data_IF_383684361093
#
_entry.id   IF_383684361093
#
_cell.length_a   1.000
_cell.length_b   1.000
_cell.length_c   1.000
_cell.angle_alpha   90.00
_cell.angle_beta   90.00
_cell.angle_gamma   90.00
#
_symmetry.space_group_name_H-M   'P 1'
#
loop_
_entity.id
_entity.type
_entity.pdbx_description
1 polymer ?
#
# COMPACT_ATOMS: atom_id res chain seq x y z
N UNK A 1 5.94 -28.61 13.51
CA UNK A 1 4.92 -27.92 14.13
C UNK A 1 5.63 -27.15 15.36
N UNK A 2 6.63 -27.18 15.81
CA UNK A 2 6.97 -25.97 16.76
C UNK A 2 7.53 -24.61 16.30
N UNK A 3 8.43 -25.07 15.34
CA UNK A 3 9.27 -23.89 14.68
C UNK A 3 8.25 -22.84 13.56
N UNK A 4 7.75 -23.92 12.78
CA UNK A 4 6.89 -23.17 11.83
C UNK A 4 5.72 -21.88 12.57
N UNK A 5 5.20 -22.28 13.80
CA UNK A 5 4.63 -21.37 15.29
C UNK A 5 4.93 -20.92 15.08
N UNK A 6 6.64 -20.49 15.16
CA UNK A 6 7.50 -19.40 15.87
C UNK A 6 7.85 -18.39 15.01
N UNK A 7 8.04 -18.37 13.38
CA UNK A 7 8.15 -17.92 12.62
C UNK A 7 6.50 -17.23 12.68
N UNK A 8 5.80 -17.46 12.21
CA UNK A 8 4.48 -16.73 12.55
C UNK A 8 4.27 -15.91 12.94
N UNK A 9 5.05 -15.57 14.04
CA UNK A 9 4.94 -14.92 15.44
C UNK A 9 5.40 -13.33 15.32
N UNK A 10 6.90 -13.00 14.31
CA UNK A 10 7.80 -12.12 13.47
C UNK A 10 6.85 -11.78 12.38
N UNK A 11 6.28 -10.67 11.91
CA UNK A 11 5.15 -9.92 11.36
C UNK A 11 6.60 -9.76 10.21
N UNK A 12 6.28 -9.86 8.68
CA UNK A 12 7.04 -9.76 7.44
C UNK A 12 7.63 -8.31 7.28
N UNK A 13 8.98 -8.26 6.89
CA UNK A 13 9.70 -7.09 6.75
C UNK A 13 9.22 -6.72 5.60
N UNK A 14 9.46 -5.39 5.65
CA UNK A 14 9.08 -4.32 4.30
C UNK A 14 10.61 -4.91 3.13
N UNK A 15 10.16 -5.21 1.70
CA UNK A 15 11.42 -5.46 1.06
C UNK A 15 11.91 -4.20 0.57
N UNK A 16 13.23 -4.06 0.42
CA UNK A 16 13.74 -2.94 0.35
C UNK A 16 15.08 -2.79 -0.69
N UNK A 17 14.61 -2.90 -2.14
CA UNK A 17 15.65 -2.83 -3.03
C UNK A 17 16.14 -1.20 -3.71
N UNK A 18 17.25 -0.65 -4.03
CA UNK A 18 17.89 -0.30 -4.34
C UNK A 18 18.51 0.07 -5.91
N UNK A 19 18.10 0.88 -6.36
CA UNK A 19 18.06 0.94 -8.15
C UNK A 19 19.15 1.63 -8.37
N UNK A 20 20.44 1.96 -8.87
CA UNK A 20 21.07 2.85 -9.39
C UNK A 20 20.86 3.11 -10.98
N UNK A 21 20.44 4.52 -11.53
CA UNK A 21 20.15 4.41 -12.58
C UNK A 21 21.30 4.66 -13.29
N UNK A 22 21.57 4.98 -14.82
CA UNK A 22 22.78 5.05 -15.75
C UNK A 22 23.16 6.23 -15.50
N UNK A 23 24.37 6.63 -15.65
CA UNK A 23 24.77 8.02 -16.19
C UNK A 23 24.05 8.50 -17.04
N UNK A 24 23.27 9.84 -17.54
CA UNK A 24 22.45 10.22 -18.42
C UNK A 24 23.22 10.56 -19.32
N UNK A 25 24.70 10.85 -19.58
CA UNK A 25 25.52 11.44 -20.82
C UNK A 25 27.27 10.73 -20.65
N UNK A 26 27.30 9.99 -21.03
CA UNK A 26 28.83 9.02 -21.64
C UNK A 26 29.74 9.51 -21.89
N UNK A 27 29.75 11.02 -21.54
CA UNK A 27 31.02 12.22 -21.58
C UNK A 27 31.89 11.56 -20.64
N UNK A 28 32.93 11.72 -21.02
CA UNK A 28 34.38 11.13 -20.61
C UNK A 28 34.71 11.46 -18.85
N UNK A 29 33.92 12.15 -18.64
CA UNK A 29 34.40 12.98 -16.74
C UNK A 29 33.30 13.00 -16.03
N UNK A 30 32.43 12.15 -16.01
CA UNK A 30 31.54 12.22 -14.69
C UNK A 30 32.08 10.59 -14.12
N UNK A 31 32.01 11.55 -12.35
CA UNK A 31 32.60 10.17 -11.71
C UNK A 31 31.42 9.54 -10.82
N UNK A 32 31.47 8.31 -11.27
CA UNK A 32 30.72 7.86 -10.72
C UNK A 32 31.01 7.10 -8.87
N UNK A 33 30.65 7.62 -7.93
CA UNK A 33 30.43 7.70 -6.78
C UNK A 33 29.88 6.76 -5.68
N UNK A 34 29.60 5.83 -6.88
CA UNK A 34 28.57 4.81 -6.25
C UNK A 34 28.99 3.41 -6.93
N UNK A 35 29.12 2.04 -6.23
CA UNK A 35 29.58 1.22 -6.36
C UNK A 35 28.51 -0.04 -6.38
N UNK A 36 27.65 -0.72 -6.97
CA UNK A 36 26.90 -1.87 -6.56
C UNK A 36 28.46 -3.01 -6.66
N UNK A 37 28.87 -4.00 -5.55
CA UNK A 37 29.90 -4.40 -4.98
C UNK A 37 29.36 -6.10 -5.41
N UNK A 38 27.97 -6.43 -5.34
CA UNK A 38 27.40 -7.25 -5.34
C UNK A 38 25.61 -6.95 -5.78
N UNK A 39 24.99 -8.11 -5.35
CA UNK A 39 23.64 -8.24 -5.47
C UNK A 39 23.15 -7.52 -4.49
N UNK A 40 23.66 -7.15 -3.60
CA UNK A 40 22.77 -6.74 -1.80
C UNK A 40 23.68 -5.42 -1.35
N UNK A 41 24.53 -5.21 -2.18
CA UNK A 41 25.86 -4.56 -1.51
C UNK A 41 25.95 -3.10 -2.16
N UNK A 42 25.58 -1.77 -1.84
CA UNK A 42 25.80 -0.57 -2.48
C UNK A 42 27.26 0.16 -1.53
N UNK A 43 28.48 0.26 -2.23
CA UNK A 43 29.22 1.14 -1.77
C UNK A 43 29.68 2.37 -2.27
N UNK A 44 30.30 2.99 -1.52
CA UNK A 44 30.94 4.36 -2.02
C UNK A 44 32.35 4.66 -2.07
N UNK A 45 32.51 5.14 -3.35
CA UNK A 45 33.68 4.83 -3.67
C UNK A 45 34.73 5.72 -3.49
N UNK A 46 34.78 6.99 -3.29
CA UNK A 46 35.35 8.23 -2.91
C UNK A 46 35.92 8.30 -1.37
N UNK A 47 37.05 8.69 -1.27
CA UNK A 47 37.87 8.71 0.22
C UNK A 47 36.38 9.16 1.17
N UNK A 48 35.95 9.33 2.04
CA UNK A 48 35.03 9.97 3.11
C UNK A 48 36.38 10.61 3.36
N UNK A 49 36.02 11.93 4.24
CA UNK A 49 36.62 12.80 5.04
C UNK A 49 36.87 11.54 6.03
N UNK A 50 38.51 12.06 7.58
CA UNK A 50 38.42 11.24 8.32
C UNK A 50 37.39 11.21 9.47
N UNK A 51 36.74 11.92 8.92
CA UNK A 51 35.32 12.79 10.28
C UNK A 51 33.68 12.26 9.58
N UNK A 52 33.58 11.54 8.64
CA UNK A 52 32.63 11.33 8.25
C UNK A 52 31.59 10.31 8.86
N UNK A 53 30.29 10.35 9.31
CA UNK A 53 29.39 10.03 9.78
C UNK A 53 28.59 8.97 8.85
N UNK A 54 28.88 9.13 7.76
CA UNK A 54 27.93 8.18 7.18
C UNK A 54 28.96 6.95 6.91
N UNK A 55 28.27 5.43 6.75
CA UNK A 55 28.56 4.39 6.27
C UNK A 55 29.39 4.15 4.89
N UNK A 56 30.69 3.51 4.75
CA UNK A 56 31.24 3.42 3.17
C UNK A 56 30.50 2.34 2.79
N UNK A 57 29.10 1.13 2.87
CA UNK A 57 28.79 0.53 2.66
C UNK A 57 27.46 0.12 3.16
N UNK A 58 26.74 -0.01 1.93
CA UNK A 58 25.33 -0.10 2.46
C UNK A 58 24.12 -1.85 2.13
N UNK A 59 23.74 -2.89 2.75
CA UNK A 59 23.08 -3.74 2.26
C UNK A 59 21.91 -3.63 2.84
N UNK A 60 20.99 -4.50 1.44
CA UNK A 60 19.55 -4.31 1.13
C UNK A 60 19.30 -5.94 0.97
N UNK A 61 17.64 -5.73 0.64
CA UNK A 61 17.41 -7.16 -0.24
C UNK A 61 17.62 -7.52 -1.33
N UNK A 62 17.97 -6.31 -2.15
CA UNK A 62 18.30 -6.23 -3.38
C UNK A 62 18.43 -5.02 -3.74
N UNK A 63 19.57 -4.81 -4.64
CA UNK A 63 20.91 -3.42 -5.06
C UNK A 63 21.09 -3.87 -6.75
N UNK A 64 20.16 -3.34 -7.54
CA UNK A 64 20.13 -3.08 -9.20
C UNK A 64 21.05 -2.03 -9.42
N UNK A 65 21.93 -2.64 -10.68
CA UNK A 65 23.52 -1.79 -11.10
C UNK A 65 22.39 -0.82 -12.43
N UNK A 66 23.83 -0.25 -13.20
CA UNK A 66 23.22 1.26 -14.44
C UNK A 66 22.37 0.07 -14.91
N UNK A 67 23.26 -1.36 -15.54
CA UNK A 67 22.60 -2.19 -16.29
C UNK A 67 21.53 -3.04 -15.89
N UNK A 68 20.75 -2.84 -15.32
CA UNK A 68 19.76 -3.79 -14.63
C UNK A 68 18.28 -3.15 -15.15
N UNK A 69 18.01 -4.03 -16.29
CA UNK A 69 16.69 -3.03 -17.07
C UNK A 69 15.49 -3.88 -15.79
N UNK A 70 14.35 -2.96 -15.72
CA UNK A 70 13.44 -2.89 -15.39
C UNK A 70 12.25 -3.74 -15.27
N UNK A 71 12.33 -4.94 -16.02
CA UNK A 71 12.05 -6.55 -15.55
C UNK A 71 13.16 -7.10 -14.76
N UNK A 72 14.05 -6.85 -14.53
CA UNK A 72 14.70 -7.44 -13.69
C UNK A 72 14.45 -7.37 -12.13
N UNK A 73 14.43 -5.79 -12.36
CA UNK A 73 13.75 -4.97 -11.31
C UNK A 73 12.65 -5.44 -10.65
N UNK A 74 11.00 -6.04 -11.96
CA UNK A 74 10.17 -6.36 -11.39
C UNK A 74 10.52 -7.70 -10.54
N UNK A 75 10.87 -8.39 -11.40
CA UNK A 75 11.49 -10.25 -11.07
C UNK A 75 12.07 -10.23 -9.46
N UNK A 76 12.87 -9.75 -9.47
CA UNK A 76 13.57 -9.64 -8.38
C UNK A 76 13.53 -9.13 -7.18
N UNK A 77 12.30 -7.98 -7.02
CA UNK A 77 12.45 -6.58 -6.40
C UNK A 77 10.87 -6.57 -6.10
N UNK A 78 10.10 -7.09 -6.78
CA UNK A 78 8.18 -6.23 -6.81
C UNK A 78 7.55 -7.69 -7.06
N UNK A 79 8.00 -8.64 -7.83
CA UNK A 79 7.07 -9.70 -8.69
C UNK A 79 5.85 -10.37 -7.17
N UNK A 80 6.64 -10.89 -6.65
CA UNK A 80 5.95 -11.95 -4.92
C UNK A 80 5.77 -10.75 -4.51
N UNK A 81 5.65 -9.62 -4.33
CA UNK A 81 4.78 -8.90 -3.71
C UNK A 81 3.18 -7.93 -4.30
N UNK A 82 3.49 -8.07 -5.86
CA UNK A 82 2.24 -7.57 -6.62
C UNK A 82 1.47 -8.94 -6.85
N UNK A 83 1.88 -9.92 -6.53
CA UNK A 83 1.20 -11.11 -7.00
C UNK A 83 0.22 -12.08 -5.81
N UNK A 84 0.99 -10.89 -4.62
CA UNK A 84 -0.11 -11.94 -3.10
C UNK A 84 -1.50 -11.28 -3.29
N UNK A 85 -1.46 -10.01 -4.06
CA UNK A 85 -2.96 -9.65 -4.41
C UNK A 85 -4.18 -10.55 -4.46
N UNK A 86 -3.59 -11.90 -5.61
CA UNK A 86 -4.27 -12.75 -5.91
C UNK A 86 -4.28 -14.03 -4.53
N UNK A 87 -3.97 -13.99 -3.69
CA UNK A 87 -3.90 -14.63 -2.45
C UNK A 87 -4.86 -13.78 -1.79
N UNK A 88 -5.30 -12.88 -2.27
CA UNK A 88 -6.45 -12.11 -1.14
C UNK A 88 -5.09 -11.22 0.36
N UNK A 89 -4.18 -11.27 0.00
CA UNK A 89 -3.13 -10.23 0.92
C UNK A 89 -3.24 -9.08 0.14
N UNK A 90 -3.31 -8.15 0.75
CA UNK A 90 -3.04 -6.53 0.60
C UNK A 90 -1.47 -6.29 -0.15
N UNK A 91 -1.30 -5.28 -1.00
CA UNK A 91 0.41 -5.33 -1.78
C UNK A 91 0.21 -3.80 -1.49
N UNK A 92 1.74 -3.45 -1.29
CA UNK A 92 2.03 -2.12 -2.14
C UNK A 92 3.41 -2.12 -2.45
N UNK A 93 3.91 -1.52 -3.33
CA UNK A 93 4.94 -1.26 -4.02
C UNK A 93 5.48 0.20 -4.23
N UNK A 94 6.07 0.88 -3.63
CA UNK A 94 6.64 2.60 -3.40
C UNK A 94 7.68 2.44 -4.41
N UNK A 95 8.10 3.76 -5.58
CA UNK A 95 9.13 4.36 -5.75
C UNK A 95 9.63 5.28 -4.71
N UNK A 96 10.68 4.98 -4.21
CA UNK A 96 11.22 6.58 -3.22
C UNK A 96 12.75 6.62 -3.93
N UNK A 97 12.98 8.37 -4.12
CA UNK A 97 14.15 8.92 -4.43
C UNK A 97 14.16 10.20 -4.82
N UNK A 98 15.15 11.17 -4.88
CA UNK A 98 15.23 12.41 -5.51
C UNK A 98 14.32 12.52 -7.09
N UNK A 99 14.51 13.59 -7.68
CA UNK A 99 13.64 14.07 -8.54
C UNK A 99 14.67 13.73 -9.78
N UNK A 100 14.53 12.94 -10.74
CA UNK A 100 15.50 12.30 -11.94
C UNK A 100 16.13 10.87 -12.11
N UNK A 101 15.71 10.48 -10.01
CA UNK A 101 16.17 9.39 -10.05
C UNK A 101 15.81 7.99 -10.76
N UNK A 102 14.80 8.29 -11.45
CA UNK A 102 14.07 6.89 -11.92
C UNK A 102 13.03 6.75 -11.09
N UNK A 103 12.19 6.97 -10.52
CA UNK A 103 10.96 6.86 -9.71
C UNK A 103 9.89 6.52 -10.74
N UNK A 104 9.72 7.37 -11.39
CA UNK A 104 8.12 6.96 -12.36
C UNK A 104 8.26 6.14 -13.43
N UNK A 105 10.21 6.05 -14.44
CA UNK A 105 10.71 5.52 -15.26
C UNK A 105 10.51 3.90 -14.72
N UNK A 106 10.58 3.47 -13.44
CA UNK A 106 10.44 1.94 -12.31
C UNK A 106 9.08 2.21 -12.38
N UNK A 107 8.19 2.78 -11.49
CA UNK A 107 7.15 2.32 -11.57
C UNK A 107 6.10 2.19 -12.48
N UNK A 108 5.85 3.07 -13.68
CA UNK A 108 5.61 2.68 -15.25
C UNK A 108 5.75 1.08 -15.19
N UNK A 109 7.18 1.13 -15.33
CA UNK A 109 7.64 -0.59 -15.87
C UNK A 109 6.89 -1.73 -15.01
N UNK A 110 7.07 -1.33 -13.98
CA UNK A 110 6.90 -2.67 -12.41
C UNK A 110 5.15 -2.63 -13.24
N UNK A 111 4.57 -1.52 -13.32
CA UNK A 111 2.93 -1.69 -13.12
C UNK A 111 2.23 -2.48 -14.25
N UNK A 112 3.16 -2.07 -15.40
CA UNK A 112 2.66 -3.18 -16.60
C UNK A 112 3.39 -4.40 -16.28
N UNK A 113 4.75 -4.92 -16.04
CA UNK A 113 4.86 -6.24 -15.69
C UNK A 113 3.97 -6.72 -14.87
N UNK A 114 3.52 -6.21 -13.64
CA UNK A 114 2.68 -6.69 -12.45
C UNK A 114 1.17 -6.46 -13.20
N UNK A 115 0.82 -6.21 -13.60
CA UNK A 115 -0.43 -6.29 -14.58
C UNK A 115 -0.38 -7.48 -15.24
N UNK A 116 0.26 -7.33 -16.84
CA UNK A 116 0.51 -8.55 -17.43
C UNK A 116 0.29 -9.90 -16.64
N UNK A 117 1.19 -10.27 -15.28
CA UNK A 117 1.29 -11.47 -14.67
C UNK A 117 0.14 -11.51 -14.39
N UNK A 118 -0.41 -10.35 -13.27
CA UNK A 118 -2.00 -10.75 -12.74
C UNK A 118 -2.85 -11.07 -13.66
N UNK A 119 -2.99 -10.88 -14.28
CA UNK A 119 -3.83 -11.08 -16.00
C UNK A 119 -3.42 -12.97 -16.43
N UNK A 120 -2.34 -12.80 -16.62
CA UNK A 120 -2.01 -14.26 -16.90
C UNK A 120 -1.91 -15.23 -15.65
N UNK A 121 -2.32 -15.00 -14.54
CA UNK A 121 -2.60 -15.84 -13.60
C UNK A 121 -3.95 -16.46 -13.34
N UNK A 122 -4.75 -15.03 -13.59
CA UNK A 122 -6.41 -14.91 -13.39
C UNK A 122 -6.99 -16.25 -14.66
N UNK A 123 -6.47 -15.88 -15.62
CA UNK A 123 -6.60 -16.47 -16.77
C UNK A 123 -5.90 -18.31 -16.54
N UNK A 124 -5.33 -18.55 -15.57
CA UNK A 124 -5.06 -19.96 -15.56
C UNK A 124 -5.40 -20.21 -14.22
N UNK A 125 -6.42 -19.94 -13.24
CA UNK A 125 -7.14 -19.88 -12.64
C UNK A 125 -8.81 -20.55 -12.77
N UNK A 126 -8.73 -21.49 -13.59
CA UNK A 126 -10.37 -21.94 -14.24
C UNK A 126 -11.20 -22.22 -13.21
N UNK A 127 -10.91 -22.47 -11.66
CA UNK A 127 -11.94 -22.64 -10.80
C UNK A 127 -12.29 -21.57 -9.76
N UNK A 128 -11.68 -20.55 -9.87
CA UNK A 128 -12.47 -18.73 -9.83
C UNK A 128 -12.65 -17.99 -10.30
N UNK A 129 -13.66 -17.02 -9.94
CA UNK A 129 -14.17 -16.16 -10.79
C UNK A 129 -13.67 -14.72 -10.15
N UNK A 130 -12.88 -13.32 -11.17
CA UNK A 130 -12.47 -12.44 -10.97
C UNK A 130 -13.00 -11.47 -10.88
N UNK A 131 -12.88 -10.39 -9.61
CA UNK A 131 -13.37 -9.01 -10.40
C UNK A 131 -12.23 -8.18 -10.38
N UNK A 132 -11.92 -7.54 -11.12
CA UNK A 132 -10.68 -6.42 -11.28
C UNK A 132 -11.47 -4.91 -11.00
N UNK A 133 -11.11 -4.10 -10.26
CA UNK A 133 -11.15 -3.01 -10.12
C UNK A 133 -10.01 -2.07 -10.14
N UNK A 134 -9.87 -1.02 -11.12
CA UNK A 134 -9.17 0.13 -10.93
C UNK A 134 -9.90 1.36 -10.05
N UNK A 135 -8.76 2.32 -9.56
CA UNK A 135 -9.03 3.45 -9.50
C UNK A 135 -7.32 4.30 -9.14
N UNK A 136 -7.11 5.52 -9.19
CA UNK A 136 -6.19 5.93 -9.92
C UNK A 136 -6.29 7.36 -9.05
N UNK A 137 -5.23 7.68 -8.43
CA UNK A 137 -5.53 8.91 -7.43
C UNK A 137 -3.48 9.92 -7.37
N UNK A 138 -4.05 11.42 -7.41
CA UNK A 138 -3.06 12.05 -7.10
C UNK A 138 -2.87 13.07 -5.80
N UNK A 139 -1.69 13.08 -5.02
CA UNK A 139 -1.86 13.80 -4.24
C UNK A 139 -0.85 15.15 -3.82
N UNK A 140 -0.92 16.03 -4.34
CA UNK A 140 -0.19 17.32 -4.33
C UNK A 140 -0.73 18.55 -3.24
N UNK A 141 0.28 18.85 -3.00
CA UNK A 141 -0.05 19.98 -1.73
C UNK A 141 -1.36 19.31 -0.55
N UNK A 142 -1.07 18.23 -0.54
CA UNK A 142 -2.34 17.93 0.89
C UNK A 142 -3.70 17.71 0.30
N UNK A 143 -3.83 17.92 -0.90
CA UNK A 143 -5.02 17.98 -2.02
C UNK A 143 -4.94 16.60 -2.44
N UNK A 144 -6.20 15.59 -2.62
CA UNK A 144 -6.21 14.69 -3.15
C UNK A 144 -7.06 14.83 -4.03
N UNK A 145 -6.58 14.16 -5.54
CA UNK A 145 -7.19 14.49 -6.83
C UNK A 145 -7.80 13.18 -7.36
N UNK A 146 -8.75 12.88 -8.30
CA UNK A 146 -9.21 12.00 -8.87
C UNK A 146 -8.36 11.93 -10.57
N UNK A 147 -7.67 10.68 -10.33
CA UNK A 147 -6.83 10.90 -11.97
C UNK A 147 -7.80 10.13 -13.41
N UNK A 148 -9.36 9.41 -12.84
CA UNK A 148 -10.09 9.56 -13.66
C UNK A 148 -11.45 10.44 -13.70
N UNK A 149 -11.45 11.30 -12.91
CA UNK A 149 -12.37 12.17 -13.17
C UNK A 149 -11.70 13.51 -13.01
N UNK A 150 -11.17 13.97 -13.85
CA UNK A 150 -10.26 15.66 -13.82
C UNK A 150 -11.13 16.62 -13.42
N UNK A 151 -12.72 16.91 -13.60
CA UNK A 151 -13.08 17.67 -12.97
C UNK A 151 -13.49 17.54 -11.44
N UNK A 152 -12.88 16.50 -10.93
CA UNK A 152 -13.44 16.86 -9.76
C UNK A 152 -12.43 17.72 -8.54
N UNK A 153 -13.44 17.93 -7.49
CA UNK A 153 -12.90 19.14 -6.22
C UNK A 153 -11.99 18.17 -5.67
N UNK A 154 -10.75 18.53 -5.06
CA UNK A 154 -9.93 17.89 -4.04
C UNK A 154 -10.61 16.98 -3.26
N UNK A 155 -10.81 15.65 -3.23
CA UNK A 155 -11.53 14.25 -2.04
C UNK A 155 -10.73 14.73 -0.67
N UNK A 156 -11.81 14.10 -0.11
CA UNK A 156 -11.74 13.56 1.34
C UNK A 156 -11.22 13.04 1.66
N UNK A 157 -9.83 12.49 2.73
CA UNK A 157 -10.10 11.55 3.14
C UNK A 157 -10.50 11.30 4.69
N UNK A 158 -11.40 10.45 4.83
CA UNK A 158 -12.20 9.75 5.71
C UNK A 158 -11.74 8.73 6.32
N UNK A 159 -12.26 8.42 8.18
CA UNK A 159 -11.58 7.08 8.63
C UNK A 159 -12.85 6.32 9.14
N UNK A 160 -13.29 5.41 8.12
CA UNK A 160 -14.07 4.28 8.18
C UNK A 160 -13.82 3.56 9.63
N UNK A 161 -14.48 3.22 10.51
CA UNK A 161 -14.79 1.85 11.47
C UNK A 161 -14.13 0.48 11.10
N UNK A 162 -14.87 0.11 9.99
CA UNK A 162 -14.78 -0.99 9.46
C UNK A 162 -13.51 -1.49 8.37
N UNK A 163 -13.55 -0.03 7.51
CA UNK A 163 -12.86 -0.34 6.04
C UNK A 163 -11.48 0.65 6.23
N UNK A 164 -11.20 1.22 7.14
CA UNK A 164 -10.05 1.99 7.68
C UNK A 164 -9.97 3.55 6.82
N UNK A 165 -8.81 3.63 6.79
CA UNK A 165 -8.78 5.13 5.92
C UNK A 165 -9.32 4.93 4.62
N UNK A 166 -10.77 5.61 4.26
CA UNK A 166 -11.20 5.55 3.17
C UNK A 166 -10.91 6.93 2.11
N UNK A 167 -11.07 7.35 0.78
CA UNK A 167 -11.09 8.84 0.16
C UNK A 167 -12.48 8.60 -0.48
N UNK A 168 -12.97 9.56 0.03
CA UNK A 168 -14.47 9.90 -0.96
C UNK A 168 -14.38 10.24 -1.97
N UNK A 169 -15.77 9.63 -2.51
CA UNK A 169 -15.87 10.19 -4.19
C UNK A 169 -14.61 9.40 -4.88
N UNK A 170 -14.05 8.73 -4.90
CA UNK A 170 -13.03 8.47 -5.87
C UNK A 170 -13.69 7.30 -6.56
N UNK A 171 -13.30 7.54 -8.15
CA UNK A 171 -14.35 7.11 -8.73
C UNK A 171 -12.99 5.81 -8.82
N UNK A 172 -13.79 4.49 -8.62
CA UNK A 172 -13.59 2.96 -9.03
C UNK A 172 -14.19 1.92 -10.12
N UNK A 173 -12.91 1.91 -11.01
CA UNK A 173 -13.85 1.29 -12.33
C UNK A 173 -13.60 -0.26 -12.33
N UNK A 174 -14.90 -0.98 -12.62
CA UNK A 174 -14.52 -2.29 -12.90
C UNK A 174 -13.94 -2.37 -14.61
N UNK A 175 -12.64 -3.73 -14.49
CA UNK A 175 -12.20 -3.48 -15.68
C UNK A 175 -12.81 -4.47 -16.15
N UNK A 176 -12.44 -4.73 -17.65
CA UNK A 176 -13.09 -5.54 -18.58
C UNK A 176 -12.26 -6.77 -18.96
N UNK A 177 -10.99 -6.27 -19.42
CA UNK A 177 -9.60 -6.73 -19.64
C UNK A 177 -8.65 -5.99 -19.64
N UNK A 178 -7.43 -6.83 -20.38
CA UNK A 178 -6.39 -6.03 -20.15
C UNK A 178 -6.16 -4.91 -20.50
N UNK A 179 -6.26 -4.96 -21.63
CA UNK A 179 -6.24 -3.53 -22.70
C UNK A 179 -7.06 -2.51 -21.95
N UNK A 180 -8.18 -2.40 -21.33
CA UNK A 180 -9.12 -1.39 -21.17
C UNK A 180 -8.51 -0.71 -20.00
N UNK A 181 -7.48 -1.56 -19.10
CA UNK A 181 -6.68 -1.08 -17.80
C UNK A 181 -5.62 -0.18 -18.95
N UNK A 182 -4.84 -0.68 -19.38
CA UNK A 182 -4.03 -0.16 -20.19
C UNK A 182 -4.38 1.32 -20.92
N UNK A 183 -5.53 1.06 -21.43
CA UNK A 183 -6.48 2.72 -21.54
C UNK A 183 -6.38 3.83 -20.42
N UNK A 184 -6.84 3.13 -19.35
CA UNK A 184 -7.00 4.02 -17.84
C UNK A 184 -5.70 4.63 -17.66
N UNK A 185 -4.17 3.56 -17.77
CA UNK A 185 -3.05 3.64 -17.20
C UNK A 185 -2.53 4.98 -18.36
N UNK A 186 -3.08 5.24 -19.71
CA UNK A 186 -2.70 6.16 -20.61
C UNK A 186 -3.50 7.42 -20.35
N UNK A 187 -4.95 7.23 -19.59
CA UNK A 187 -5.70 8.68 -19.21
C UNK A 187 -4.68 9.13 -18.00
N UNK A 188 -5.09 7.79 -17.14
CA UNK A 188 -4.26 8.71 -15.86
C UNK A 188 -2.47 9.54 -16.35
N UNK A 189 -1.60 8.93 -17.08
CA UNK A 189 -0.42 9.31 -17.57
C UNK A 189 -0.39 10.94 -18.22
N UNK A 190 -2.01 11.17 -18.80
CA UNK A 190 -2.26 12.59 -19.62
C UNK A 190 -2.81 13.05 -18.66
N UNK A 191 -3.45 12.98 -17.38
CA UNK A 191 -4.16 13.59 -16.90
C UNK A 191 -2.87 14.16 -15.89
N UNK A 192 -1.79 13.43 -15.24
CA UNK A 192 -0.94 13.93 -14.59
C UNK A 192 -0.30 14.73 -15.47
N UNK A 193 0.09 14.56 -16.57
CA UNK A 193 1.15 15.54 -17.34
C UNK A 193 0.13 16.76 -17.78
N UNK A 194 -1.17 17.09 -17.67
CA UNK A 194 -1.99 17.91 -17.99
C UNK A 194 -2.18 19.13 -16.66
N UNK A 195 -1.77 18.21 -15.48
CA UNK A 195 -1.63 18.96 -14.15
C UNK A 195 -0.64 19.73 -13.90
N UNK A 196 0.66 18.98 -14.58
CA UNK A 196 2.12 19.89 -14.45
C UNK A 196 1.82 20.99 -15.53
N UNK A 197 1.25 21.13 -16.92
CA UNK A 197 1.25 22.10 -17.19
C UNK A 197 0.42 23.52 -16.57
N UNK A 198 -1.19 22.91 -16.85
CA UNK A 198 -1.68 24.01 -16.09
C UNK A 198 -1.41 24.60 -15.14
N UNK A 199 -0.76 24.08 -14.02
CA UNK A 199 -0.87 24.26 -12.27
C UNK A 199 1.07 25.09 -12.37
N UNK A 200 1.65 25.33 -13.04
CA UNK A 200 3.42 25.21 -13.17
C UNK A 200 3.71 23.89 -11.84
N UNK A 201 3.03 23.25 -12.13
CA UNK A 201 2.89 21.88 -10.98
C UNK A 201 4.46 20.93 -12.13
N UNK A 202 5.27 20.04 -11.32
CA UNK A 202 6.10 19.64 -11.88
C UNK A 202 5.62 17.81 -11.20
N UNK A 203 5.96 16.88 -11.71
CA UNK A 203 5.60 15.23 -11.51
C UNK A 203 6.46 15.15 -10.36
N UNK A 204 7.48 16.00 -10.16
CA UNK A 204 8.79 15.45 -9.14
C UNK A 204 7.99 16.07 -7.58
N UNK A 205 6.50 16.95 -7.85
CA UNK A 205 6.21 17.48 -6.47
C UNK A 205 4.96 16.85 -6.14
N UNK A 206 4.31 15.39 -6.97
CA UNK A 206 2.91 15.24 -6.51
C UNK A 206 3.43 13.42 -6.55
N UNK A 207 2.45 12.78 -5.71
CA UNK A 207 2.43 11.68 -5.63
C UNK A 207 1.50 10.70 -6.20
N UNK A 208 1.24 10.33 -7.37
CA UNK A 208 0.70 8.98 -7.72
C UNK A 208 0.26 8.06 -7.05
N UNK A 209 -0.75 7.25 -7.01
CA UNK A 209 -1.27 5.71 -6.26
C UNK A 209 -2.21 5.68 -7.57
N UNK A 210 -1.39 4.58 -8.07
CA UNK A 210 -2.63 3.66 -8.74
C UNK A 210 -2.60 2.66 -7.91
N UNK A 211 -3.66 1.88 -8.00
CA UNK A 211 -4.97 0.59 -7.03
C UNK A 211 -5.38 0.27 -8.15
N UNK A 212 -5.41 -1.30 -7.86
CA UNK A 212 -6.03 -2.44 -8.63
C UNK A 212 -6.44 -3.11 -7.53
N UNK A 213 -7.80 -3.50 -7.32
CA UNK A 213 -8.39 -4.23 -6.41
C UNK A 213 -8.91 -5.46 -7.36
N UNK A 214 -8.86 -6.54 -6.54
CA UNK A 214 -9.06 -7.74 -7.51
C UNK A 214 -9.97 -8.57 -6.31
N UNK A 215 -11.39 -9.16 -6.55
CA UNK A 215 -12.26 -10.03 -5.80
C UNK A 215 -11.65 -11.29 -6.27
N UNK A 216 -11.98 -12.32 -5.75
CA UNK A 216 -11.90 -13.81 -5.97
C UNK A 216 -12.68 -14.58 -5.40
N UNK A 217 -14.27 -15.41 -5.81
CA UNK A 217 -14.60 -16.17 -5.76
C UNK A 217 -14.38 -17.88 -5.87
N UNK A 218 -14.38 -18.90 -5.50
CA UNK A 218 -14.72 -20.02 -6.04
C UNK A 218 -16.18 -20.25 -7.20
N UNK A 219 -15.99 -20.80 -7.90
CA UNK A 219 -16.99 -21.57 -8.83
C UNK A 219 -18.12 -22.27 -8.25
N UNK A 220 -19.40 -21.42 -8.22
CA UNK A 220 -20.22 -22.31 -8.23
C UNK A 220 -20.40 -24.45 -7.71
N UNK A 221 -19.68 -24.19 -8.95
CA UNK A 221 -19.83 -26.09 -9.63
C UNK A 221 -18.49 -26.70 -8.63
N UNK A 222 -17.77 -26.15 -7.92
CA UNK A 222 -16.72 -26.89 -7.04
C UNK A 222 -17.03 -27.20 -5.29
N UNK A 223 -18.37 -27.83 -5.21
CA UNK A 223 -18.74 -28.36 -4.66
C UNK A 223 -18.79 -28.13 -3.44
N UNK A 224 -18.06 -26.76 -2.36
CA UNK A 224 -17.78 -26.04 -1.33
C UNK A 224 -18.55 -25.25 -0.86
N UNK A 225 -19.82 -25.86 -0.13
CA UNK A 225 -20.83 -24.88 0.47
C UNK A 225 -20.68 -23.16 1.66
N UNK A 226 -19.14 -23.24 1.36
CA UNK A 226 -18.19 -22.09 2.01
C UNK A 226 -17.57 -20.90 1.13
N UNK A 227 -18.89 -20.42 0.46
CA UNK A 227 -18.41 -18.57 -0.56
C UNK A 227 -17.97 -17.53 -0.42
N UNK A 228 -16.32 -18.01 0.54
CA UNK A 228 -15.77 -16.97 1.25
C UNK A 228 -15.49 -16.19 -0.31
N UNK A 229 -15.25 -14.92 -0.19
CA UNK A 229 -14.43 -14.03 -0.72
C UNK A 229 -13.07 -13.53 -0.63
N UNK A 230 -12.46 -13.83 -1.66
CA UNK A 230 -11.25 -13.22 -0.97
C UNK A 230 -10.73 -12.18 -1.70
N UNK A 231 -10.70 -10.77 -1.26
CA UNK A 231 -10.68 -9.59 -1.46
C UNK A 231 -9.48 -8.73 -1.38
N UNK A 232 -8.32 -8.20 -1.99
CA UNK A 232 -7.43 -7.60 -1.65
C UNK A 232 -7.04 -6.45 -2.85
N UNK A 233 -5.89 -5.46 -2.33
CA UNK A 233 -5.35 -4.14 -3.44
C UNK A 233 -3.83 -4.56 -3.73
N UNK A 234 -3.69 -4.06 -4.76
CA UNK A 234 -2.17 -3.99 -4.93
C UNK A 234 -2.31 -2.20 -5.04
N UNK A 235 -1.52 -1.49 -4.33
CA UNK A 235 -0.63 -0.35 -4.65
C UNK A 235 0.05 0.19 -5.24
N UNK A 236 -0.09 0.59 -6.65
CA UNK A 236 1.50 1.19 -6.49
C UNK A 236 1.91 2.56 -6.97
N UNK A 237 2.92 3.42 -5.75
CA UNK A 237 3.20 4.43 -5.55
C UNK A 237 3.95 5.05 -6.00
N UNK A 238 4.41 6.00 -6.67
CA UNK A 238 5.11 6.76 -7.31
C UNK A 238 5.01 8.59 -6.44
N UNK A 239 5.99 8.34 -5.69
CA UNK A 239 6.07 9.17 -4.62
C UNK A 239 6.75 10.37 -5.33
N UNK A 240 6.72 11.94 -4.73
CA UNK A 240 7.74 13.00 -4.86
C UNK A 240 9.12 13.08 -4.50
N UNK A 241 9.75 13.81 -5.29
CA UNK A 241 11.32 13.70 -4.76
C UNK A 241 11.49 14.07 -3.69
N UNK A 242 12.45 13.05 -3.27
CA UNK A 242 12.46 13.19 -1.50
C UNK A 242 13.98 14.15 -1.83
N UNK A 243 13.83 15.59 -2.48
CA UNK A 243 15.20 16.47 -2.04
C UNK A 243 14.73 17.60 -1.43
N UNK A 244 15.37 18.25 -0.72
CA UNK A 244 14.49 19.40 0.57
C UNK A 244 14.12 20.70 -0.51
N UNK A 245 13.27 21.84 -0.48
CA UNK A 245 12.49 22.69 -0.96
C UNK A 245 13.96 23.48 -0.67
N UNK A 246 14.98 23.82 0.04
CA UNK A 246 15.68 24.69 0.46
C UNK A 246 16.90 24.36 -0.78
N UNK A 247 17.29 23.44 -1.37
CA UNK A 247 18.04 22.93 -2.46
C UNK A 247 17.56 22.68 -3.91
N UNK A 248 16.07 23.65 -3.99
CA UNK A 248 15.73 24.05 -5.48
C UNK A 248 15.64 25.36 -5.34
N UNK A 249 15.87 26.13 -6.54
CA UNK A 249 16.20 27.12 -6.95
C UNK A 249 14.82 27.85 -6.95
N UNK A 250 13.84 28.05 -6.32
CA UNK A 250 12.85 28.32 -6.64
C UNK A 250 11.94 29.24 -5.45
N UNK A 251 12.65 30.28 -5.83
CA UNK A 251 11.69 31.88 -4.59
C UNK A 251 10.41 32.62 -4.07
N UNK A 252 10.06 32.46 -3.51
CA UNK A 252 8.67 33.29 -3.14
C UNK A 252 7.52 32.03 -2.71
N UNK A 253 6.64 32.24 -2.92
CA UNK A 253 5.64 31.44 -2.96
C UNK A 253 5.52 29.90 -2.92
N UNK A 254 6.32 29.47 -3.91
CA UNK A 254 7.02 28.00 -3.91
C UNK A 254 7.61 27.46 -2.40
N UNK A 255 8.43 28.34 -1.71
CA UNK A 255 8.91 27.84 -0.44
C UNK A 255 7.73 27.26 0.71
N UNK A 256 6.48 28.12 0.36
CA UNK A 256 5.13 27.87 1.37
C UNK A 256 4.39 26.34 0.67
N UNK A 257 4.77 26.20 -0.43
CA UNK A 257 4.64 25.17 -1.34
C UNK A 257 5.89 23.88 -0.92
N UNK A 258 6.46 24.40 -1.08
CA UNK A 258 7.65 22.81 -0.55
C UNK A 258 7.89 23.01 0.43
N UNK A 259 6.69 23.50 1.77
CA UNK A 259 6.75 23.08 3.41
C UNK A 259 5.90 21.83 3.22
N UNK A 260 4.64 22.24 2.05
CA UNK A 260 3.32 21.39 2.32
C UNK A 260 3.95 19.90 1.08
N UNK A 261 4.55 20.12 0.37
CA UNK A 261 5.74 18.98 -0.21
C UNK A 261 6.34 17.91 0.82
N UNK A 262 7.45 18.69 1.29
CA UNK A 262 7.92 17.91 2.29
C UNK A 262 7.16 17.71 3.24
N UNK A 263 6.21 17.71 3.82
CA UNK A 263 5.48 18.09 4.50
C UNK A 263 5.00 15.88 4.64
N UNK A 264 4.73 15.78 3.29
CA UNK A 264 3.94 14.41 3.54
C UNK A 264 5.32 13.34 3.51
N UNK A 265 6.68 13.94 2.86
CA UNK A 265 7.70 12.54 2.71
C UNK A 265 8.20 13.00 4.24
N UNK A 266 8.31 13.81 4.65
CA UNK A 266 8.64 14.17 5.83
C UNK A 266 8.14 13.46 7.19
N UNK A 267 6.71 13.46 6.70
CA UNK A 267 6.08 12.49 7.80
C UNK A 267 5.91 10.91 7.31
N UNK A 268 6.01 10.71 6.27
CA UNK A 268 6.41 9.02 5.59
C UNK A 268 7.95 8.93 6.62
N UNK A 269 9.13 9.72 6.05
CA UNK A 269 10.03 9.25 7.03
C UNK A 269 10.37 9.68 8.66
N UNK A 270 9.33 10.25 9.33
CA UNK A 270 8.86 9.95 10.51
C UNK A 270 8.18 8.55 10.86
N UNK A 271 7.42 8.42 10.00
CA UNK A 271 6.78 7.23 10.37
C UNK A 271 7.57 6.21 9.98
N UNK A 272 8.24 5.96 9.16
CA UNK A 272 9.54 4.44 8.90
C UNK A 272 10.07 4.56 10.06
N UNK A 273 10.47 5.70 10.71
CA UNK A 273 11.86 5.51 11.67
C UNK A 273 11.29 5.00 12.77
N UNK A 274 9.80 5.82 12.82
CA UNK A 274 9.21 5.25 14.47
C UNK A 274 8.91 3.58 14.71
N UNK A 275 8.74 3.51 13.02
CA UNK A 275 8.10 1.88 12.96
C UNK A 275 9.19 1.00 13.23
N UNK A 276 10.57 1.42 12.99
CA UNK A 276 11.64 0.94 12.45
C UNK A 276 12.54 0.65 14.15
N UNK A 277 11.93 1.38 15.08
CA UNK A 277 12.55 1.12 16.43
C UNK A 277 12.01 0.69 16.68
N UNK A 278 10.66 0.28 16.55
CA UNK A 278 9.79 -1.08 17.28
C UNK A 278 9.43 -0.13 18.71
N UNK A 279 9.37 1.52 18.74
CA UNK A 279 8.97 1.91 19.81
C UNK A 279 7.27 1.67 19.48
N UNK A 280 6.29 1.57 21.29
CA UNK A 280 5.32 1.21 21.44
C UNK A 280 4.35 2.44 21.45
N UNK A 281 5.06 4.05 20.83
CA UNK A 281 4.36 5.36 20.76
C UNK A 281 3.45 5.30 19.85
N UNK A 282 2.60 6.68 19.92
CA UNK A 282 2.13 6.95 19.23
C UNK A 282 2.65 7.53 16.73
N UNK A 283 2.25 7.01 16.00
CA UNK A 283 2.83 6.74 14.82
C UNK A 283 1.83 7.99 14.05
N UNK A 284 2.20 8.63 13.80
CA UNK A 284 1.96 10.00 13.06
C UNK A 284 1.30 9.54 11.41
N UNK A 285 0.78 8.66 11.66
CA UNK A 285 -0.35 8.36 10.06
C UNK A 285 -0.85 9.77 9.75
N UNK A 286 -1.76 10.12 10.87
CA UNK A 286 -2.70 11.91 10.80
C UNK A 286 -1.65 13.14 9.91
N UNK A 287 -0.47 13.08 10.34
CA UNK A 287 -0.27 14.27 10.02
C UNK A 287 0.22 14.66 8.62
N UNK A 288 -0.23 13.37 7.33
CA UNK A 288 -0.11 13.66 6.32
C UNK A 288 -1.53 12.70 5.47
N UNK A 289 -1.74 13.31 4.44
CA UNK A 289 -2.38 12.65 3.71
C UNK A 289 -1.94 11.53 3.12
N UNK A 290 -0.82 11.27 2.24
CA UNK A 290 -0.47 10.33 1.57
C UNK A 290 0.39 8.95 3.32
N UNK A 291 0.29 9.76 4.23
CA UNK A 291 0.41 8.43 5.33
C UNK A 291 -0.46 7.77 6.01
N UNK A 292 -1.72 8.61 5.66
CA UNK A 292 -3.14 8.00 6.19
C UNK A 292 -3.51 6.88 5.17
N UNK A 293 -3.37 7.32 3.79
CA UNK A 293 -4.23 6.54 3.00
C UNK A 293 -3.64 5.29 2.76
N UNK A 294 -1.83 5.22 2.95
CA UNK A 294 -0.97 4.54 3.05
C UNK A 294 -0.93 3.46 4.16
N UNK A 295 -1.34 3.60 5.58
CA UNK A 295 -0.97 3.36 6.62
C UNK A 295 -0.91 1.83 6.87
N UNK A 296 -1.95 1.02 6.28
CA UNK A 296 -1.95 -0.39 5.69
C UNK A 296 -0.70 -0.89 5.51
N UNK A 297 -0.28 -0.18 4.21
CA UNK A 297 1.42 -0.26 3.45
C UNK A 297 2.36 -0.43 4.14
N UNK A 298 2.32 0.47 5.14
CA UNK A 298 3.44 1.00 5.95
C UNK A 298 3.53 0.13 7.43
N UNK A 299 2.76 -0.11 8.17
CA UNK A 299 3.26 -1.42 9.16
C UNK A 299 1.84 -1.98 9.58
N UNK A 300 0.75 -1.52 8.50
CA UNK A 300 -0.29 -3.08 8.97
C UNK A 300 -0.53 -4.29 8.51
N UNK A 301 -2.05 -4.26 7.64
CA UNK A 301 -2.08 -5.36 7.25
C UNK A 301 -1.56 -5.18 5.22
N UNK A 302 -0.74 -5.76 5.23
CA UNK A 302 0.01 -5.68 3.79
C UNK A 302 1.42 -6.00 3.54
N UNK A 303 1.89 -6.43 2.30
CA UNK A 303 2.99 -6.78 2.01
C UNK A 303 3.46 -5.76 1.63
N UNK A 304 4.67 -4.98 1.95
CA UNK A 304 5.24 -3.93 0.76
C UNK A 304 6.76 -4.65 0.51
N UNK A 305 6.68 -3.32 -0.70
CA UNK A 305 7.93 -3.54 -1.42
C UNK A 305 8.35 -1.87 -1.74
N UNK A 306 9.49 -1.62 -1.04
CA UNK A 306 10.24 -0.39 -1.49
C UNK A 306 10.87 -0.13 -2.70
N UNK A 307 11.26 0.38 -3.35
CA UNK A 307 12.54 0.43 -4.44
C UNK A 307 12.78 1.78 -4.42
N UNK A 308 14.15 2.06 -3.93
CA UNK A 308 14.79 3.44 -3.48
C UNK A 308 15.55 3.53 -4.74
N UNK A 309 15.33 4.42 -5.86
CA UNK A 309 16.05 4.84 -6.98
C UNK A 309 16.78 5.96 -6.51
N UNK A 310 18.25 5.94 -7.47
CA UNK A 310 19.28 6.78 -6.90
C UNK A 310 20.06 7.03 -8.15
N UNK A 311 20.99 8.61 -8.36
CA UNK A 311 21.73 9.00 -9.43
C UNK A 311 22.76 8.59 -8.94
N UNK A 312 23.74 8.16 -9.88
CA UNK A 312 25.36 7.88 -9.56
C UNK A 312 25.90 9.09 -9.44
N UNK A 313 25.55 10.49 -9.98
CA UNK A 313 26.21 11.85 -10.05
C UNK A 313 26.73 12.09 -8.92
N UNK A 314 27.78 12.87 -8.45
CA UNK A 314 28.68 13.23 -7.23
C UNK A 314 27.89 14.68 -6.93
N UNK A 315 27.26 15.70 -7.90
CA UNK A 315 26.04 16.48 -7.24
C UNK A 315 25.10 16.10 -6.51
N UNK A 316 24.71 14.51 -6.47
CA UNK A 316 23.72 14.17 -5.89
C UNK A 316 23.89 12.84 -4.41
N UNK A 317 25.19 12.68 -4.40
CA UNK A 317 25.45 12.35 -3.19
C UNK A 317 24.96 12.48 -1.94
N UNK A 318 24.15 13.59 -1.57
CA UNK A 318 23.56 14.39 -0.31
C UNK A 318 22.58 13.25 -0.13
N UNK A 319 21.35 13.37 -1.69
CA UNK A 319 20.01 13.16 -1.50
C UNK A 319 20.46 11.17 -1.77
N UNK A 320 21.55 10.70 -2.08
CA UNK A 320 21.59 9.44 -2.72
C UNK A 320 21.91 8.61 -1.39
N UNK A 321 22.65 9.41 -0.33
CA UNK A 321 22.94 9.36 1.06
C UNK A 321 21.72 9.03 1.80
N UNK A 322 21.12 10.67 1.98
CA UNK A 322 19.31 10.35 2.67
C UNK A 322 18.66 9.08 2.22
N UNK A 323 18.53 8.57 0.85
CA UNK A 323 17.36 8.02 0.22
C UNK A 323 18.21 6.29 1.02
N UNK A 324 19.19 6.06 0.86
CA UNK A 324 20.14 4.83 1.56
C UNK A 324 19.77 4.84 3.12
N UNK A 325 19.60 5.94 4.00
CA UNK A 325 19.47 6.09 5.29
C UNK A 325 17.65 5.66 5.23
N UNK A 326 16.94 6.45 4.62
CA UNK A 326 15.72 6.00 4.51
C UNK A 326 15.30 4.32 4.44
N UNK A 327 16.07 3.77 3.24
CA UNK A 327 15.93 2.70 2.92
C UNK A 327 16.17 1.91 4.25
N UNK A 328 17.21 1.95 4.68
CA UNK A 328 17.93 1.25 5.95
C UNK A 328 16.88 1.26 7.18
N UNK A 329 16.31 2.26 7.21
CA UNK A 329 14.87 2.23 8.23
C UNK A 329 14.04 1.52 7.86
N UNK A 330 13.56 1.40 6.50
CA UNK A 330 12.37 0.68 5.87
C UNK A 330 12.31 -0.80 5.59
N UNK A 331 13.61 -1.42 6.05
CA UNK A 331 13.91 -2.79 5.95
C UNK A 331 13.39 -3.68 7.16
N UNK A 332 13.65 -2.41 8.41
CA UNK A 332 13.80 -2.55 9.41
C UNK A 332 12.05 -2.99 10.02
N UNK A 333 10.99 -2.13 9.07
CA UNK A 333 9.63 -2.03 9.65
C UNK A 333 9.06 -3.63 9.42
N UNK A 334 8.09 -3.88 10.14
CA UNK A 334 7.60 -5.32 10.16
C UNK A 334 5.83 -4.97 10.16
N UNK A 335 5.32 -5.23 8.86
CA UNK A 335 3.63 -5.66 8.80
C UNK A 335 3.04 -6.60 9.32
N UNK A 336 1.97 -6.81 9.00
CA UNK A 336 1.05 -7.66 9.41
C UNK A 336 0.02 -8.14 8.53
N UNK A 337 0.52 -8.40 7.32
CA UNK A 337 -0.32 -8.86 6.29
C UNK A 337 -0.70 -10.08 6.61
N UNK A 338 -2.14 -10.57 5.99
CA UNK A 338 -2.86 -10.95 6.32
C UNK A 338 -4.07 -11.72 5.10
N UNK A 339 -4.73 -12.94 4.92
CA UNK A 339 -5.56 -13.06 3.87
C UNK A 339 -7.00 -12.15 3.89
N UNK A 340 -7.47 -11.51 3.65
CA UNK A 340 -8.81 -10.56 3.50
C UNK A 340 -9.50 -11.58 3.23
N UNK A 341 -10.38 -12.27 3.70
CA UNK A 341 -11.71 -13.07 3.74
C UNK A 341 -13.06 -12.14 3.70
N UNK A 342 -13.66 -11.76 2.80
CA UNK A 342 -15.38 -11.28 2.74
C UNK A 342 -16.04 -12.15 2.49
N UNK A 343 -17.23 -12.30 3.55
CA UNK A 343 -18.17 -13.26 3.48
C UNK A 343 -19.31 -12.88 2.18
N UNK A 344 -19.59 -13.46 1.30
CA UNK A 344 -20.68 -13.51 0.24
C UNK A 344 -21.31 -12.87 1.05
N UNK A 345 -22.32 -11.14 0.40
CA UNK A 345 -23.76 -11.64 0.86
C UNK A 345 -24.58 -12.35 0.89
N UNK A 346 -24.91 -13.56 0.00
CA UNK A 346 -25.46 -14.63 -0.06
C UNK A 346 -25.26 -15.52 0.98
N UNK A 347 -23.84 -15.66 2.05
CA UNK A 347 -23.50 -16.81 2.55
C UNK A 347 -23.89 -15.45 4.12
N UNK A 348 -23.67 -13.81 4.07
CA UNK A 348 -23.92 -13.34 5.38
C UNK A 348 -25.25 -13.38 5.58
N UNK A 349 -26.13 -13.13 4.47
CA UNK A 349 -27.67 -13.87 4.24
C UNK A 349 -27.94 -15.06 5.24
N UNK A 350 -27.75 -16.01 4.22
CA UNK A 350 -27.30 -17.48 4.98
C UNK A 350 -27.38 -17.81 6.68
N UNK A 351 -26.54 -17.10 6.82
CA UNK A 351 -25.37 -17.03 8.05
C UNK A 351 -26.45 -16.11 8.83
N UNK A 352 -27.39 -15.18 8.84
CA UNK A 352 -28.14 -14.12 9.46
C UNK A 352 -29.23 -15.02 9.75
N UNK A 353 -29.83 -15.57 8.72
CA UNK A 353 -31.28 -16.51 8.43
C UNK A 353 -30.99 -17.63 9.92
N UNK A 354 -29.98 -18.51 9.81
CA UNK A 354 -29.66 -19.33 10.80
C UNK A 354 -29.61 -18.81 12.21
N UNK A 355 -28.73 -17.57 12.42
CA UNK A 355 -28.77 -17.50 13.61
C UNK A 355 -30.08 -16.76 14.04
N UNK A 356 -31.11 -16.38 13.24
CA UNK A 356 -32.00 -15.39 13.27
C UNK A 356 -33.40 -16.99 14.11
N UNK A 357 -33.01 -17.95 13.16
CA UNK A 357 -33.79 -19.24 13.38
C UNK A 357 -32.85 -20.11 14.69
N UNK A 358 -32.00 -19.44 15.25
CA UNK A 358 -31.28 -19.88 16.41
C UNK A 358 -32.04 -19.12 18.15
N UNK A 359 -32.11 -17.95 17.22
CA UNK A 359 -32.54 -16.96 18.38
C UNK A 359 -33.99 -17.27 18.64
N UNK A 360 -34.93 -17.45 17.71
CA UNK A 360 -36.02 -17.58 17.47
C UNK A 360 -36.83 -18.86 18.36
N UNK A 361 -35.66 -19.99 18.03
CA UNK A 361 -35.99 -21.17 19.19
C UNK A 361 -35.24 -20.63 20.27
N UNK A 362 -34.44 -20.46 20.95
CA UNK A 362 -34.15 -20.11 22.10
C UNK A 362 -34.93 -19.17 22.85
N UNK A 363 -35.54 -18.08 22.12
CA UNK A 363 -36.82 -17.26 22.97
C UNK A 363 -38.36 -18.13 22.99
N UNK A 364 -38.04 -19.07 22.03
CA UNK A 364 -39.49 -20.45 22.10
C UNK A 364 -39.41 -20.94 23.28
N UNK A 365 -38.27 -21.03 23.86
CA UNK A 365 -37.70 -22.27 24.92
C UNK A 365 -37.73 -21.14 25.46
N UNK A 366 -37.62 -20.08 26.08
CA UNK A 366 -37.34 -19.31 27.30
C UNK A 366 -38.58 -18.77 27.74
N UNK A 367 -40.11 -18.36 26.49
CA UNK A 367 -41.29 -18.66 26.46
C UNK A 367 -42.02 -19.91 27.17
N UNK A 368 -41.88 -20.49 27.07
CA UNK A 368 -42.14 -22.11 27.38
C UNK A 368 -41.88 -22.24 28.54
N UNK A 369 -40.55 -22.40 29.31
CA UNK A 369 -40.65 -21.81 31.00
C UNK A 369 -41.16 -21.07 31.43
N UNK A 370 -41.38 -19.90 30.74
CA UNK A 370 -42.30 -18.91 32.03
C UNK A 370 -43.37 -18.85 32.12
N UNK A 371 -44.48 -20.07 31.89
CA UNK A 371 -45.79 -20.47 31.95
C UNK A 371 -46.40 -21.56 32.34
N UNK A 372 -45.34 -22.72 32.56
CA UNK A 372 -45.19 -23.69 33.82
C UNK A 372 -44.95 -23.34 35.43
N UNK A 373 -45.03 -22.10 35.98
CA UNK A 373 -45.17 -21.61 36.87
C UNK A 373 -46.11 -21.37 37.78
N UNK A 374 -46.80 -22.08 38.61
CA UNK A 374 -48.32 -22.85 39.40
C UNK A 374 -48.85 -21.14 39.76
N UNK A 375 -49.81 -20.59 38.91
CA UNK A 375 -50.46 -19.25 39.36
C UNK A 375 -51.11 -20.00 39.84
N UNK A 376 -51.78 -20.84 39.64
CA UNK A 376 -53.15 -21.25 40.40
C UNK A 376 -53.13 -21.61 42.03
N UNK A 377 -51.90 -22.19 41.85
CA UNK A 377 -51.71 -22.45 43.32
C UNK A 377 -51.77 -21.45 44.09
N UNK A 378 -50.56 -20.58 43.87
CA UNK A 378 -50.46 -19.54 44.58
C UNK A 378 -51.74 -17.76 44.69
N UNK A 379 -52.95 -18.35 43.41
CA UNK A 379 -53.95 -17.69 43.59
C UNK A 379 -55.17 -18.36 44.68
N UNK A 380 -55.05 -19.47 45.08
CA UNK A 380 -55.55 -20.53 45.53
C UNK A 380 -55.20 -20.04 47.33
N UNK A 381 -53.67 -19.93 47.30
CA UNK A 381 -52.93 -19.94 49.19
C UNK A 381 -53.54 -18.07 49.33
N UNK A 382 -53.28 -16.92 48.38
CA UNK A 382 -54.01 -15.81 48.89
C UNK A 382 -55.17 -16.21 48.80
N UNK A 383 -56.76 -16.10 48.66
CA UNK A 383 -57.59 -16.27 48.69
C UNK A 383 -58.07 -16.98 50.08
N UNK A 384 -57.33 -17.54 50.06
CA UNK A 384 -57.59 -18.04 51.70
C UNK A 384 -57.21 -17.08 53.21
N UNK A 385 -55.77 -16.55 52.17
CA UNK A 385 -55.32 -15.37 53.60
C UNK A 385 -56.27 -14.19 53.75
N UNK A 386 -57.19 -13.97 52.57
CA UNK A 386 -57.92 -12.42 52.80
C UNK A 386 -59.36 -12.88 53.07
N UNK A 387 -59.71 -14.40 53.59
CA UNK A 387 -60.72 -14.93 54.62
C UNK A 387 -60.91 -14.83 55.98
N UNK A 388 -59.94 -14.92 56.59
CA UNK A 388 -59.76 -14.77 57.89
C UNK A 388 -59.23 -13.07 58.21
#
# INVERSE_FOLDING_TARGET
>A
MSEELQLHEQGEKIFVSIRLRPLQDKARNRICDWECANNDTIVFKNSLPERSMFPAAYTFDRVFDSESNTIQVYEEGAKHIALSVLEGINSSIFAYGQTSSGKTYTMRGITEYAVSDIYDCIERQEERDFVVKFCAMEIYNEAVRDLLSPDSYPLRVLDDPERGTVVEKLTEVVLRDRDHLHELLTICEAQRQIGETALNETSSRSHQILRLTIESSAREYAGAGNSSILAASVNFVDLAGSERASQTSAAGTRLKEGCHINRSLLTLGTVIRKLSKGRTGHVPYRDSKLTRILQNALGGNARTAIICTMSPERIHVEQSRNTLLFAKCAREVRTNAQVNLIMSDKALVKQLQRELARLEKEMRSLGSASVKGDTAGVLREKEKLIGQ
#
